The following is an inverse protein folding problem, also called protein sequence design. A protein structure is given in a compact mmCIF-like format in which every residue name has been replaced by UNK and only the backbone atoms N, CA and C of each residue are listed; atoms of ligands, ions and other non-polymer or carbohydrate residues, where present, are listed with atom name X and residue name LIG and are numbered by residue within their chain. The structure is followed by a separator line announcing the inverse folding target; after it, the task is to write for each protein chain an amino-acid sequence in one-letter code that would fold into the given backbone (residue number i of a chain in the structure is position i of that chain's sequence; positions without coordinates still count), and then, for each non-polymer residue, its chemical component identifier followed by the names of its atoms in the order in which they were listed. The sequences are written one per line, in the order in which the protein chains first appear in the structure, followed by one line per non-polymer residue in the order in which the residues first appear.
data_IF_088868649424
#
_entry.id   IF_088868649424
#
_cell.length_a   1.000
_cell.length_b   1.000
_cell.length_c   1.000
_cell.angle_alpha   90.00
_cell.angle_beta   90.00
_cell.angle_gamma   90.00
#
_symmetry.space_group_name_H-M   'P 1'
#
loop_
_entity.id
_entity.type
_entity.pdbx_description
1 polymer ?
#
# COMPACT_ATOMS: atom_id res chain seq x y z
N UNK A 1 -9.39 9.37 -6.93
CA UNK A 1 -9.37 9.38 -5.27
C UNK A 1 -10.06 7.52 -4.40
N UNK A 2 -10.99 7.64 -5.12
CA UNK A 2 -11.52 6.73 -4.09
C UNK A 2 -10.95 4.90 -3.86
N UNK A 3 -10.38 4.90 -5.17
CA UNK A 3 -9.55 3.47 -5.21
C UNK A 3 -8.41 3.29 -4.29
N UNK A 4 -7.50 4.78 -4.51
CA UNK A 4 -6.60 4.63 -3.33
C UNK A 4 -6.75 4.74 -2.22
N UNK A 5 -7.62 5.28 -1.84
CA UNK A 5 -8.49 5.39 -0.35
C UNK A 5 -8.66 3.52 -0.03
N UNK A 6 -9.23 3.09 -0.61
CA UNK A 6 -9.62 1.73 -0.54
C UNK A 6 -8.48 1.00 -0.83
N UNK A 7 -7.69 1.21 -1.49
CA UNK A 7 -6.59 0.12 -1.45
C UNK A 7 -5.39 0.42 0.05
N UNK A 8 -5.52 1.87 0.43
CA UNK A 8 -4.54 2.63 1.69
C UNK A 8 -5.64 1.72 2.90
N UNK A 9 -7.01 1.84 2.94
CA UNK A 9 -7.55 1.18 4.17
C UNK A 9 -7.18 -0.63 3.78
N UNK A 10 -7.05 -1.44 3.08
CA UNK A 10 -7.60 -3.03 2.60
C UNK A 10 -5.79 -2.51 3.32
N UNK A 11 -4.92 -2.12 2.86
CA UNK A 11 -3.56 -2.45 3.47
C UNK A 11 -3.70 -2.02 4.87
N UNK A 12 -3.76 -1.28 5.23
CA UNK A 12 -3.94 -0.66 6.94
C UNK A 12 -4.61 -1.74 7.70
N UNK A 13 -6.05 -2.67 7.23
CA UNK A 13 -6.08 -3.72 7.87
C UNK A 13 -5.43 -4.84 8.25
N UNK A 14 -4.60 -5.43 7.07
CA UNK A 14 -3.66 -6.22 6.95
C UNK A 14 -2.49 -6.12 7.24
N UNK A 15 -2.45 -4.98 7.95
CA UNK A 15 -1.06 -4.65 8.89
C UNK A 15 0.14 -3.73 8.13
N UNK A 16 -0.29 -3.45 6.73
CA UNK A 16 0.64 -2.84 5.98
C UNK A 16 -0.06 -1.23 6.45
N UNK A 17 1.14 -0.53 6.94
CA UNK A 17 1.07 1.37 6.74
C UNK A 17 1.60 2.05 5.10
N UNK A 18 0.58 2.61 4.29
CA UNK A 18 0.70 3.17 3.13
C UNK A 18 -0.18 4.78 3.20
N UNK A 19 0.55 5.65 2.60
CA UNK A 19 -0.03 6.89 2.29
C UNK A 19 -0.64 6.80 0.97
N UNK A 20 -1.71 7.50 0.81
CA UNK A 20 -2.38 8.17 -0.46
C UNK A 20 -1.71 9.63 -0.55
N UNK A 21 -1.43 10.01 -1.22
CA UNK A 21 -0.95 11.44 -1.85
C UNK A 21 -1.16 11.89 -3.55
N UNK A 22 -1.11 13.40 -3.51
CA UNK A 22 -1.07 14.26 -5.00
C UNK A 22 -2.06 15.07 -4.66
N UNK A 23 -2.29 15.87 -5.34
CA UNK A 23 -3.33 16.75 -5.67
C UNK A 23 -4.66 16.24 -5.71
N UNK A 24 -4.49 15.18 -6.51
CA UNK A 24 -5.68 14.64 -6.58
C UNK A 24 -6.18 13.58 -5.45
N UNK A 25 -4.97 13.06 -4.77
CA UNK A 25 -5.52 11.56 -3.77
C UNK A 25 -5.61 10.74 -4.78
N UNK A 26 -4.69 10.50 -5.56
CA UNK A 26 -4.48 9.09 -6.41
C UNK A 26 -3.78 8.71 -6.76
N UNK A 27 -2.37 8.90 -5.64
CA UNK A 27 -1.16 8.23 -5.83
C UNK A 27 -0.70 7.55 -4.38
N UNK A 28 -0.21 6.11 -4.42
CA UNK A 28 0.13 6.22 -3.21
C UNK A 28 1.90 6.04 -3.17
N UNK A 29 1.83 6.49 -1.67
CA UNK A 29 3.69 6.48 -1.58
C UNK A 29 3.86 5.62 -0.33
N UNK A 30 5.09 4.59 -1.11
CA UNK A 30 5.56 4.13 0.74
C UNK A 30 6.72 4.48 0.96
N UNK A 31 6.87 4.99 2.60
CA UNK A 31 8.10 5.03 3.36
C UNK A 31 8.82 4.26 4.39
N UNK A 32 9.06 3.34 3.12
CA UNK A 32 9.74 2.21 4.31
C UNK A 32 11.63 2.72 4.74
N UNK A 33 11.59 2.28 5.94
CA UNK A 33 13.10 2.76 6.79
C UNK A 33 14.13 2.16 5.83
N UNK A 34 15.49 2.62 5.37
CA UNK A 34 16.36 2.49 4.68
C UNK A 34 16.72 0.76 5.40
N UNK A 35 16.91 0.66 6.72
CA UNK A 35 17.21 -0.31 7.17
C UNK A 35 15.83 -1.44 7.06
N UNK A 36 14.81 -1.63 6.46
CA UNK A 36 14.60 -2.62 6.81
C UNK A 36 14.95 -4.10 6.20
N UNK A 37 14.53 -5.25 6.19
CA UNK A 37 14.87 -6.29 5.91
C UNK A 37 14.63 -7.22 4.77
N UNK A 38 14.89 -7.51 3.67
CA UNK A 38 14.39 -8.23 2.36
C UNK A 38 13.30 -8.66 2.63
N UNK A 39 12.94 -9.58 3.66
CA UNK A 39 11.87 -10.11 4.35
C UNK A 39 10.50 -9.42 4.75
N UNK A 40 10.81 -8.10 5.47
CA UNK A 40 9.66 -7.38 5.77
C UNK A 40 9.15 -6.57 4.47
N UNK A 41 10.18 -6.18 3.41
CA UNK A 41 10.10 -5.67 2.61
C UNK A 41 8.60 -6.31 1.37
N UNK A 42 9.44 -7.84 1.23
CA UNK A 42 8.75 -8.50 0.46
C UNK A 42 6.87 -9.01 0.77
N UNK A 43 7.26 -9.11 2.20
CA UNK A 43 5.87 -9.30 3.01
C UNK A 43 4.68 -7.89 3.31
N UNK A 44 5.53 -6.57 2.71
CA UNK A 44 4.22 -5.21 2.68
C UNK A 44 4.22 -5.23 1.08
N UNK A 45 5.22 -5.26 0.02
CA UNK A 45 5.18 -5.71 -0.99
C UNK A 45 4.13 -6.66 -1.27
N UNK A 46 3.80 -7.46 -1.04
CA UNK A 46 3.35 -8.59 -1.13
C UNK A 46 1.76 -8.66 -0.88
N UNK A 47 1.59 -7.61 0.03
CA UNK A 47 0.14 -7.00 0.94
C UNK A 47 -0.77 -5.67 -0.31
N UNK A 48 0.77 -4.90 -0.94
CA UNK A 48 0.04 -4.22 -1.73
C UNK A 48 -0.09 -4.79 -2.98
N UNK A 49 0.30 -5.86 -3.73
CA UNK A 49 -0.11 -6.71 -4.79
C UNK A 49 -1.42 -7.31 -4.49
N UNK A 50 -1.02 -7.86 -3.65
CA UNK A 50 -2.79 -8.45 -3.03
C UNK A 50 -3.94 -7.50 -3.05
N UNK A 51 -3.80 -5.88 -2.50
CA UNK A 51 -4.78 -5.43 -2.41
C UNK A 51 -5.11 -4.51 -4.04
N UNK A 52 -4.18 -4.71 -4.73
CA UNK A 52 -4.50 -4.19 -6.19
C UNK A 52 -5.34 -5.12 -6.82
N UNK A 53 -4.64 -6.60 -6.84
CA UNK A 53 -5.13 -7.50 -7.64
C UNK A 53 -6.80 -7.68 -6.96
N UNK A 54 -7.26 -7.44 -5.67
CA UNK A 54 -8.55 -7.36 -5.52
C UNK A 54 -9.69 -5.98 -5.75
N UNK A 55 -8.69 -5.12 -5.86
CA UNK A 55 -9.56 -3.79 -6.49
C UNK A 55 -9.25 -3.42 -7.88
N UNK A 56 -8.58 -4.53 -8.95
CA UNK A 56 -8.91 -4.86 -10.31
C UNK A 56 -9.71 -6.03 -10.71
N UNK A 57 -10.50 -6.80 -9.52
CA UNK A 57 -11.44 -7.75 -10.05
C UNK A 57 -12.82 -6.85 -10.02
#
# INVERSE_FOLDING_TARGET
PELAKQLTAYCHQHGLMILDCGTLGNNLRTLMPLVISDEQLAWGLGILAAALDQACK
#
